data_IF_004762422635
#
_entry.id   IF_004762422635
#
_cell.length_a   1.000
_cell.length_b   1.000
_cell.length_c   1.000
_cell.angle_alpha   90.00
_cell.angle_beta   90.00
_cell.angle_gamma   90.00
#
_symmetry.space_group_name_H-M   'P 1'
#
loop_
_entity.id
_entity.type
_entity.pdbx_description
1 polymer ?
#
# COMPACT_ATOMS: atom_id res chain seq x y z
N UNK A 1 -27.70 4.97 34.85
CA UNK A 1 -27.80 3.61 33.28
C UNK A 1 -26.38 4.13 32.69
N UNK A 2 -25.97 2.97 32.41
CA UNK A 2 -24.06 2.86 32.34
C UNK A 2 -23.76 3.74 30.60
N UNK A 3 -22.93 4.38 30.87
CA UNK A 3 -22.05 4.74 30.08
C UNK A 3 -21.20 3.78 29.10
N UNK A 4 -21.22 3.21 28.23
CA UNK A 4 -20.18 2.39 27.75
C UNK A 4 -19.01 3.01 26.86
N UNK A 5 -18.04 2.96 27.50
CA UNK A 5 -16.45 3.19 26.86
C UNK A 5 -16.69 3.28 25.82
N UNK A 6 -15.82 4.49 24.77
CA UNK A 6 -15.88 4.78 23.39
C UNK A 6 -14.88 3.35 23.23
N UNK A 7 -14.73 2.50 22.21
CA UNK A 7 -13.59 1.62 21.88
C UNK A 7 -12.49 2.15 21.68
N UNK A 8 -10.99 2.01 22.38
CA UNK A 8 -9.87 2.54 22.42
C UNK A 8 -9.70 1.93 20.28
N UNK A 9 -8.89 3.17 19.46
CA UNK A 9 -8.21 2.30 18.56
C UNK A 9 -7.27 1.35 18.49
N UNK A 10 -7.74 0.17 18.21
CA UNK A 10 -6.61 -0.88 18.23
C UNK A 10 -5.47 -0.59 17.12
N UNK A 11 -4.37 -0.56 18.19
CA UNK A 11 -3.02 -0.45 16.85
C UNK A 11 -3.65 -1.33 15.84
N UNK A 12 -3.84 -0.87 14.73
CA UNK A 12 -3.19 -1.38 13.76
C UNK A 12 -2.42 -2.45 13.48
N UNK A 13 -1.57 -3.09 14.10
CA UNK A 13 -0.65 -3.94 13.63
C UNK A 13 -1.26 -4.61 12.61
N UNK A 14 -1.05 -4.42 11.44
CA UNK A 14 -1.48 -4.62 10.59
C UNK A 14 -0.95 -5.96 9.45
N UNK A 15 -1.46 -7.03 10.36
CA UNK A 15 -1.11 -8.38 9.81
C UNK A 15 -1.56 -8.75 8.18
N UNK A 16 -1.01 -8.47 7.47
CA UNK A 16 -1.08 -8.99 5.94
C UNK A 16 -0.53 -7.67 5.05
N UNK A 17 0.20 -6.80 5.65
CA UNK A 17 0.68 -5.82 4.20
C UNK A 17 2.11 -6.19 3.62
N UNK A 18 1.90 -5.35 2.40
CA UNK A 18 3.35 -6.02 1.61
C UNK A 18 4.75 -5.75 2.24
N UNK A 19 5.07 -4.68 3.12
CA UNK A 19 6.10 -4.20 4.01
C UNK A 19 6.27 -5.22 4.82
N UNK A 20 5.54 -6.18 5.21
CA UNK A 20 5.80 -7.20 6.11
C UNK A 20 6.44 -8.19 5.82
N UNK A 21 6.60 -8.29 4.11
CA UNK A 21 8.06 -8.83 3.74
C UNK A 21 9.41 -7.96 4.00
N UNK A 22 10.70 -8.79 4.75
CA UNK A 22 11.59 -7.83 4.81
C UNK A 22 12.23 -7.24 3.96
N UNK A 23 12.52 -6.15 3.49
CA UNK A 23 13.51 -5.41 2.10
C UNK A 23 12.60 -4.97 1.74
N UNK A 24 11.30 -5.02 1.32
CA UNK A 24 9.49 -4.30 0.81
C UNK A 24 9.64 -3.16 1.76
N UNK A 25 9.82 -1.91 0.54
CA UNK A 25 9.37 -0.53 1.44
C UNK A 25 8.37 -0.05 -0.29
N UNK A 26 7.05 0.89 0.89
CA UNK A 26 6.05 1.60 0.06
C UNK A 26 6.13 3.20 0.21
N UNK A 27 6.43 3.94 -1.20
CA UNK A 27 6.10 5.06 -0.98
C UNK A 27 4.57 5.63 -1.49
N UNK A 28 4.20 6.45 -1.33
CA UNK A 28 3.48 7.15 -2.00
C UNK A 28 3.15 8.55 -2.18
N UNK A 29 2.90 9.28 -2.94
CA UNK A 29 2.35 10.98 -3.53
C UNK A 29 1.50 10.99 -3.92
N UNK A 30 0.77 12.34 -3.24
CA UNK A 30 -0.48 12.53 -4.00
C UNK A 30 -0.23 14.01 -4.02
N UNK A 31 -0.89 14.61 -5.55
CA UNK A 31 -1.09 16.18 -6.27
C UNK A 31 -2.32 16.39 -5.24
N UNK A 32 -3.33 16.86 -4.48
CA UNK A 32 -4.16 17.56 -3.97
C UNK A 32 -4.60 18.45 -4.90
N UNK A 33 -4.30 18.94 -5.61
CA UNK A 33 -4.98 19.95 -7.13
C UNK A 33 -5.49 19.00 -7.90
N UNK A 34 -4.83 18.09 -8.34
CA UNK A 34 -5.32 17.08 -9.44
C UNK A 34 -5.41 15.88 -8.71
N UNK A 35 -6.34 15.25 -8.19
CA UNK A 35 -6.73 14.07 -7.50
C UNK A 35 -6.24 12.73 -8.74
N UNK A 36 -4.68 12.67 -7.88
CA UNK A 36 -4.19 12.31 -8.80
C UNK A 36 -2.66 11.61 -7.95
N UNK A 37 -1.98 10.95 -8.59
CA UNK A 37 -0.92 10.41 -7.37
C UNK A 37 0.47 9.13 -7.85
N UNK A 38 1.53 9.01 -7.59
CA UNK A 38 1.76 7.62 -7.65
C UNK A 38 2.19 7.19 -6.24
N UNK A 39 1.95 5.45 -6.48
CA UNK A 39 2.52 4.36 -5.59
C UNK A 39 3.75 3.72 -6.36
N UNK A 40 4.76 3.62 -5.33
CA UNK A 40 6.17 2.68 -5.50
C UNK A 40 6.60 1.65 -4.22
N UNK A 41 6.58 0.41 -5.12
CA UNK A 41 7.39 -0.66 -4.03
C UNK A 41 8.75 -0.90 -5.02
N UNK A 42 9.59 -0.48 -3.57
CA UNK A 42 11.20 -0.69 -3.75
C UNK A 42 11.80 -1.77 -2.86
N UNK A 43 12.19 -2.98 -3.73
CA UNK A 43 13.11 -3.85 -2.99
C UNK A 43 14.38 -3.30 -3.19
N UNK A 44 15.31 -2.96 -2.33
CA UNK A 44 16.42 -2.24 -2.43
C UNK A 44 17.37 -2.86 -3.10
N UNK A 45 17.52 -3.94 -2.54
CA UNK A 45 18.49 -4.95 -3.54
C UNK A 45 18.08 -5.87 -4.17
N UNK A 46 17.08 -5.33 -4.97
CA UNK A 46 16.09 -5.98 -5.86
C UNK A 46 15.78 -7.13 -5.56
N UNK A 47 15.03 -7.98 -6.73
CA UNK A 47 13.79 -8.55 -6.32
C UNK A 47 13.65 -9.09 -7.92
N UNK A 48 13.56 -10.47 -7.61
CA UNK A 48 12.28 -11.29 -9.44
C UNK A 48 11.45 -10.80 -9.62
N UNK A 49 10.87 -10.06 -10.41
CA UNK A 49 9.61 -9.56 -11.38
C UNK A 49 9.21 -10.37 -12.52
N UNK A 50 7.43 -10.59 -11.93
CA UNK A 50 6.52 -10.96 -13.20
C UNK A 50 5.52 -10.30 -13.39
N UNK A 51 4.95 -10.08 -14.88
CA UNK A 51 4.04 -9.38 -14.73
C UNK A 51 3.08 -10.17 -15.67
N UNK A 52 1.21 -10.35 -15.56
CA UNK A 52 0.42 -10.87 -16.37
C UNK A 52 -0.52 -9.47 -16.55
N UNK A 53 -0.91 -8.98 -18.07
CA UNK A 53 -1.98 -8.27 -18.31
C UNK A 53 -3.25 -8.94 -18.35
N UNK A 54 -4.50 -8.40 -18.15
CA UNK A 54 -5.58 -9.35 -18.22
C UNK A 54 -6.49 -8.32 -18.79
N UNK A 55 -5.69 -6.81 -18.90
CA UNK A 55 -7.14 -5.78 -19.39
C UNK A 55 -6.80 -5.47 -21.00
N UNK A 56 -7.66 -4.82 -22.01
CA UNK A 56 -7.93 -4.87 -23.38
C UNK A 56 -7.06 -3.76 -24.06
N UNK A 57 -6.83 -2.92 -22.72
CA UNK A 57 -6.36 -1.13 -23.01
C UNK A 57 -5.51 -0.96 -22.23
N UNK A 58 -4.28 -2.00 -22.33
CA UNK A 58 -3.22 -1.61 -20.97
C UNK A 58 -1.92 -0.31 -21.08
N UNK A 59 -1.07 0.43 -19.97
CA UNK A 59 -0.14 1.58 -19.77
C UNK A 59 0.42 0.52 -19.10
N UNK A 60 1.55 -0.06 -19.60
CA UNK A 60 2.65 -0.64 -18.88
C UNK A 60 4.33 0.03 -19.28
N UNK A 61 4.99 -0.09 -18.75
CA UNK A 61 6.28 0.51 -18.06
C UNK A 61 7.34 -0.44 -17.90
#
# INVERSE_FOLDING_TARGET
MSHAPARSPRPLHGDGAITDVAGIEVGHFTDERRPSGCTVVIAREGAVGGVDVRGAAPGTR
#
